data_IF_572845230189
#
_entry.id   IF_572845230189
#
_cell.length_a   1.000
_cell.length_b   1.000
_cell.length_c   1.000
_cell.angle_alpha   90.00
_cell.angle_beta   90.00
_cell.angle_gamma   90.00
#
_symmetry.space_group_name_H-M   'P 1'
#
loop_
_entity.id
_entity.type
_entity.pdbx_description
1 polymer ?
#
# COMPACT_ATOMS: atom_id res chain seq x y z
N UNK A 1 -6.44 -19.90 26.75
CA UNK A 1 -6.69 -19.30 25.52
C UNK A 1 -7.76 -18.70 25.33
N UNK A 2 -8.18 -17.31 25.57
CA UNK A 2 -9.60 -16.72 25.27
C UNK A 2 -9.68 -16.76 23.53
N UNK A 3 -10.33 -17.73 22.96
CA UNK A 3 -11.04 -16.88 21.56
C UNK A 3 -10.67 -15.31 20.98
N UNK A 4 -9.99 -14.77 20.74
CA UNK A 4 -10.01 -13.70 20.03
C UNK A 4 -11.38 -13.66 19.56
N UNK A 5 -12.13 -12.78 20.05
CA UNK A 5 -13.90 -12.82 19.28
C UNK A 5 -13.94 -12.22 17.68
N UNK A 6 -14.62 -13.07 17.18
CA UNK A 6 -14.37 -13.35 15.69
C UNK A 6 -15.22 -11.77 15.19
N UNK A 7 -14.08 -11.06 14.36
CA UNK A 7 -13.48 -9.41 14.05
C UNK A 7 -14.58 -9.85 12.51
N UNK A 8 -15.45 -8.83 12.70
CA UNK A 8 -16.11 -8.69 11.28
C UNK A 8 -15.53 -8.03 10.47
N UNK A 9 -15.90 -8.60 9.13
CA UNK A 9 -15.38 -8.21 7.91
C UNK A 9 -15.22 -7.00 7.57
N UNK A 10 -14.82 -6.00 7.52
CA UNK A 10 -14.58 -4.31 7.45
C UNK A 10 -13.88 -3.60 6.06
N UNK A 11 -13.23 -4.56 5.32
CA UNK A 11 -12.92 -4.12 4.29
C UNK A 11 -14.29 -2.75 3.37
N UNK A 12 -15.19 -3.39 3.21
CA UNK A 12 -15.79 -2.41 2.26
C UNK A 12 -16.24 -1.10 3.19
N UNK A 13 -16.29 -1.48 4.80
CA UNK A 13 -16.38 0.18 5.52
C UNK A 13 -15.36 0.52 5.07
N UNK A 14 -13.76 0.21 5.39
CA UNK A 14 -12.95 0.99 5.86
C UNK A 14 -12.46 1.23 4.53
N UNK A 15 -12.43 0.86 2.85
CA UNK A 15 -12.14 1.23 1.85
C UNK A 15 -13.02 1.64 0.81
N UNK A 16 -14.16 2.37 0.90
CA UNK A 16 -15.56 2.79 0.64
C UNK A 16 -15.04 3.77 -0.45
N UNK A 17 -14.13 4.45 -0.22
CA UNK A 17 -13.05 5.86 -0.96
C UNK A 17 -13.19 5.08 -2.65
N UNK A 18 -12.69 3.84 -2.26
CA UNK A 18 -12.48 3.01 -4.05
C UNK A 18 -13.55 3.39 -4.84
N UNK A 19 -13.34 3.40 -6.00
CA UNK A 19 -14.35 2.96 -7.17
C UNK A 19 -15.05 1.03 -6.55
N UNK A 20 -16.54 1.44 -7.25
CA UNK A 20 -16.93 -0.05 -6.39
C UNK A 20 -16.50 -1.12 -7.29
N UNK A 21 -15.81 -1.40 -8.35
CA UNK A 21 -15.34 -2.38 -9.19
C UNK A 21 -13.80 -2.82 -8.44
N UNK A 22 -12.69 -1.43 -8.29
CA UNK A 22 -11.66 -1.66 -7.59
C UNK A 22 -11.90 -2.48 -5.97
N UNK A 23 -13.05 -2.06 -5.25
CA UNK A 23 -13.30 -2.28 -3.89
C UNK A 23 -13.73 -4.07 -4.17
N UNK A 24 -14.44 -4.20 -5.16
CA UNK A 24 -14.88 -5.23 -5.16
C UNK A 24 -13.76 -6.55 -5.85
N UNK A 25 -12.63 -6.28 -6.72
CA UNK A 25 -11.64 -7.07 -6.95
C UNK A 25 -10.51 -7.10 -5.85
N UNK A 26 -10.44 -6.06 -5.01
CA UNK A 26 -9.78 -6.32 -3.53
C UNK A 26 -10.65 -7.09 -2.31
N UNK A 27 -11.77 -6.94 -2.32
CA UNK A 27 -12.70 -7.82 -1.68
C UNK A 27 -12.26 -9.49 -2.07
N UNK A 28 -12.29 -9.89 -3.53
CA UNK A 28 -11.72 -11.17 -3.60
C UNK A 28 -10.61 -11.65 -3.36
N UNK A 29 -9.57 -10.48 -4.45
CA UNK A 29 -8.19 -10.78 -3.62
C UNK A 29 -7.85 -10.99 -2.32
N UNK A 30 -8.49 -10.37 -1.18
CA UNK A 30 -8.39 -10.88 0.52
C UNK A 30 -9.32 -11.37 0.76
N UNK A 31 -9.60 -12.61 0.15
CA UNK A 31 -10.56 -13.82 0.86
C UNK A 31 -9.18 -14.69 1.87
N UNK A 32 -9.89 -15.12 3.02
CA UNK A 32 -8.86 -15.15 4.22
C UNK A 32 -8.73 -16.71 3.99
N UNK A 33 -9.89 -17.37 3.55
CA UNK A 33 -10.07 -18.65 2.62
C UNK A 33 -9.58 -19.02 1.47
N UNK A 34 -8.07 -19.69 1.64
CA UNK A 34 -7.01 -19.70 0.33
C UNK A 34 -8.09 -20.57 -0.91
N UNK A 35 -8.96 -21.26 -0.74
CA UNK A 35 -9.91 -22.64 -1.52
C UNK A 35 -10.76 -21.25 -2.29
N UNK A 36 -10.96 -20.15 -1.62
CA UNK A 36 -11.74 -19.34 -1.89
C UNK A 36 -11.13 -17.99 -2.87
N UNK A 37 -10.21 -18.12 -2.74
CA UNK A 37 -9.00 -17.08 -3.45
C UNK A 37 -8.70 -17.31 -4.91
N UNK A 38 -9.49 -16.08 -5.90
CA UNK A 38 -8.54 -16.41 -7.13
C UNK A 38 -7.43 -16.69 -7.72
N UNK A 39 -7.46 -17.24 -9.02
CA UNK A 39 -6.26 -17.18 -9.56
C UNK A 39 -6.03 -15.81 -10.09
N UNK A 40 -4.92 -15.81 -10.66
CA UNK A 40 -4.33 -14.59 -11.40
C UNK A 40 -5.06 -14.46 -12.53
N UNK A 41 -5.37 -15.32 -13.50
CA UNK A 41 -5.76 -15.05 -14.64
C UNK A 41 -7.61 -14.85 -15.02
N UNK A 42 -7.45 -15.23 -13.40
CA UNK A 42 -9.61 -14.67 -12.93
C UNK A 42 -9.53 -13.49 -12.71
N UNK A 43 -8.58 -13.07 -12.09
CA UNK A 43 -8.33 -11.83 -11.62
C UNK A 43 -7.80 -10.39 -12.06
N UNK A 44 -7.61 -11.08 -13.95
CA UNK A 44 -7.34 -10.18 -14.70
C UNK A 44 -8.34 -10.47 -15.69
N UNK A 45 -9.55 -11.38 -15.56
CA UNK A 45 -10.58 -11.31 -16.75
C UNK A 45 -11.85 -10.38 -15.40
N UNK A 46 -11.65 -9.76 -14.35
CA UNK A 46 -12.50 -8.79 -13.57
C UNK A 46 -12.79 -7.71 -14.35
N UNK A 47 -13.99 -7.13 -13.70
CA UNK A 47 -14.30 -5.97 -15.18
C UNK A 47 -13.43 -4.58 -14.66
N UNK A 48 -12.97 -4.62 -13.84
CA UNK A 48 -11.84 -3.51 -13.15
C UNK A 48 -10.56 -3.76 -13.60
N UNK A 49 -10.19 -4.89 -14.23
CA UNK A 49 -8.72 -4.77 -14.75
C UNK A 49 -8.94 -5.41 -16.41
N UNK A 50 -10.21 -5.84 -17.15
CA UNK A 50 -10.44 -6.62 -18.17
C UNK A 50 -10.22 -6.02 -20.01
N UNK A 51 -10.60 -4.24 -18.83
CA UNK A 51 -10.59 -3.34 -20.22
C UNK A 51 -9.34 -2.52 -19.87
N UNK A 52 -8.35 -2.81 -19.13
CA UNK A 52 -7.28 -1.85 -18.97
C UNK A 52 -6.31 -1.77 -19.72
N UNK A 53 -5.70 -1.15 -20.99
CA UNK A 53 -4.87 -1.49 -22.18
C UNK A 53 -3.39 -0.81 -21.80
N UNK A 54 -2.87 -1.19 -21.40
CA UNK A 54 -1.32 -0.77 -20.77
C UNK A 54 -0.70 0.13 -21.61
N UNK A 55 -0.79 -0.62 -22.59
CA UNK A 55 -0.28 0.75 -23.93
C UNK A 55 -1.06 2.46 -24.15
N UNK A 56 -2.27 2.37 -23.29
CA UNK A 56 -2.82 3.40 -23.78
C UNK A 56 -2.67 4.63 -21.89
N UNK A 57 -1.93 3.87 -21.19
CA UNK A 57 -1.60 4.46 -19.76
C UNK A 57 -0.91 5.23 -20.07
N UNK A 58 -0.71 6.70 -19.73
CA UNK A 58 0.21 7.15 -20.01
C UNK A 58 1.22 7.18 -18.99
N UNK A 59 2.41 7.01 -19.35
CA UNK A 59 3.92 6.74 -18.17
C UNK A 59 4.02 7.43 -16.90
N UNK A 60 3.79 7.34 -15.39
CA UNK A 60 3.73 8.35 -14.62
C UNK A 60 5.38 9.11 -14.68
N UNK A 61 4.40 10.35 -14.82
CA UNK A 61 5.79 11.26 -14.10
C UNK A 61 6.37 10.91 -12.61
N UNK A 62 8.01 9.91 -12.97
CA UNK A 62 8.08 10.08 -11.35
C UNK A 62 9.60 11.07 -11.34
N UNK A 63 9.76 11.15 -10.31
CA UNK A 63 10.98 12.04 -9.73
C UNK A 63 11.59 11.45 -10.78
N UNK A 64 12.99 11.84 -11.62
CA UNK A 64 14.10 11.29 -12.20
C UNK A 64 15.09 11.19 -11.40
N UNK A 65 15.09 12.31 -10.41
CA UNK A 65 16.21 12.51 -9.34
C UNK A 65 16.27 11.72 -8.24
N UNK A 66 15.18 11.10 -8.23
CA UNK A 66 14.93 10.48 -6.64
C UNK A 66 15.21 8.90 -6.96
N UNK A 67 16.24 8.18 -6.24
CA UNK A 67 16.10 6.63 -6.22
C UNK A 67 14.84 6.26 -5.36
N UNK A 68 13.34 5.55 -5.97
CA UNK A 68 12.61 4.88 -5.26
C UNK A 68 13.09 4.17 -4.75
N UNK A 69 14.17 3.17 -4.97
CA UNK A 69 14.62 2.01 -4.48
C UNK A 69 14.38 2.09 -3.12
N UNK A 70 13.69 0.69 -2.30
CA UNK A 70 13.11 0.64 -0.57
C UNK A 70 14.82 0.99 -0.16
N UNK A 71 15.89 0.48 -0.67
CA UNK A 71 17.03 0.75 0.21
C UNK A 71 17.51 2.20 0.30
N UNK A 72 17.16 2.88 -0.33
CA UNK A 72 17.57 4.52 -0.88
C UNK A 72 16.67 5.01 0.72
N UNK A 73 15.52 4.88 0.20
CA UNK A 73 14.40 5.12 0.71
C UNK A 73 14.56 5.53 2.96
N UNK A 74 15.00 3.97 3.11
CA UNK A 74 15.52 3.32 3.76
C UNK A 74 16.69 4.15 4.47
N UNK A 75 17.48 4.04 3.78
CA UNK A 75 18.91 5.05 4.09
C UNK A 75 18.42 7.02 4.46
N UNK A 76 17.90 7.37 4.17
CA UNK A 76 17.40 8.79 3.71
C UNK A 76 16.78 9.05 4.65
N UNK A 77 15.24 8.32 5.27
CA UNK A 77 15.15 8.17 6.25
C UNK A 77 15.94 8.20 7.88
N UNK A 78 16.87 7.00 7.86
CA UNK A 78 17.64 7.13 8.81
C UNK A 78 18.70 8.41 8.88
N UNK A 79 18.82 8.97 7.83
CA UNK A 79 19.66 10.19 8.24
C UNK A 79 19.15 11.52 8.53
N UNK A 80 17.76 11.32 8.13
CA UNK A 80 16.86 12.51 8.61
C UNK A 80 16.33 12.45 10.19
N UNK A 81 16.24 11.09 10.91
CA UNK A 81 16.17 10.88 12.30
C UNK A 81 17.46 11.44 12.74
N UNK A 82 18.89 10.75 11.62
CA UNK A 82 19.92 11.00 12.96
C UNK A 82 19.98 12.56 12.85
N UNK A 83 19.85 13.38 11.99
CA UNK A 83 20.01 14.88 11.64
C UNK A 83 19.32 15.57 12.77
N UNK A 84 17.84 15.32 13.17
CA UNK A 84 16.78 15.41 13.74
C UNK A 84 17.18 15.60 15.11
N UNK A 85 17.83 14.16 15.36
CA UNK A 85 18.49 13.58 16.91
C UNK A 85 19.52 14.93 17.35
N UNK A 86 20.76 15.35 16.27
CA UNK A 86 22.15 16.45 16.86
C UNK A 86 20.95 17.60 16.69
N UNK A 87 20.14 17.73 16.04
CA UNK A 87 19.67 19.43 16.49
C UNK A 87 18.58 19.62 17.64
N UNK A 88 18.37 18.64 17.90
CA UNK A 88 17.73 18.43 19.56
C UNK A 88 18.53 18.50 20.50
N UNK A 89 19.52 17.86 20.69
CA UNK A 89 20.62 17.49 21.44
C UNK A 89 21.33 18.89 21.43
N UNK A 90 21.81 19.57 20.93
CA UNK A 90 22.44 20.70 20.54
C UNK A 90 21.58 22.09 21.14
N UNK A 91 19.72 22.16 20.90
CA UNK A 91 18.93 23.40 21.43
C UNK A 91 18.82 23.04 22.73
N UNK A 92 19.00 21.84 23.31
CA UNK A 92 19.08 21.26 25.04
C UNK A 92 20.43 21.81 25.78
N UNK A 93 21.23 21.57 25.25
CA UNK A 93 22.45 22.12 25.40
C UNK A 93 22.83 23.66 25.34
N UNK A 94 22.24 24.43 24.80
CA UNK A 94 22.30 25.87 24.42
C UNK A 94 21.09 26.30 25.63
N UNK A 95 20.51 25.56 26.93
CA UNK A 95 19.64 25.96 27.75
C UNK A 95 20.20 25.98 29.13
#
# INVERSE_FOLDING_TARGET
MRPRGHSSRKLREKFSFLPAQALDLLDLLLQLDPTKRPTASHALNHPWLIRVEPELVPPLKLPQDQDCHEMWSKRRRQQVRLSLASSTSQQIERR
#
